data_IF_779790953451
#
_entry.id   IF_779790953451
#
_cell.length_a   1.000
_cell.length_b   1.000
_cell.length_c   1.000
_cell.angle_alpha   90.00
_cell.angle_beta   90.00
_cell.angle_gamma   90.00
#
_symmetry.space_group_name_H-M   'P 1'
#
loop_
_entity.id
_entity.type
_entity.pdbx_description
1 polymer ?
#
# COMPACT_ATOMS: atom_id res chain seq x y z
N UNK A 1 3.44 -59.97 -18.08
CA UNK A 1 4.29 -58.46 -18.08
C UNK A 1 4.12 -57.09 -18.38
N UNK A 2 4.35 -57.19 -19.70
CA UNK A 2 4.20 -55.72 -20.50
C UNK A 2 3.22 -55.31 -20.09
N UNK A 3 1.94 -55.33 -19.95
CA UNK A 3 0.59 -54.77 -19.37
C UNK A 3 0.98 -53.48 -17.81
N UNK A 4 1.70 -54.48 -16.94
CA UNK A 4 1.83 -54.04 -15.63
C UNK A 4 3.18 -52.89 -15.79
N UNK A 5 3.76 -52.96 -17.04
CA UNK A 5 5.44 -51.84 -17.25
C UNK A 5 4.36 -50.50 -17.94
N UNK A 6 3.58 -50.24 -18.74
CA UNK A 6 2.56 -49.74 -19.26
C UNK A 6 1.72 -48.47 -17.98
N UNK A 7 0.97 -49.70 -16.76
CA UNK A 7 0.61 -48.73 -15.79
C UNK A 7 1.32 -48.52 -14.97
N UNK A 8 2.62 -48.86 -14.51
CA UNK A 8 4.07 -48.23 -14.00
C UNK A 8 4.06 -46.74 -14.34
N UNK A 9 4.59 -46.55 -15.85
CA UNK A 9 4.78 -45.25 -16.21
C UNK A 9 3.60 -44.01 -15.99
N UNK A 10 2.26 -45.05 -16.52
CA UNK A 10 1.25 -43.66 -16.66
C UNK A 10 1.01 -42.90 -15.00
N UNK A 11 1.87 -43.89 -13.95
CA UNK A 11 0.83 -43.94 -12.33
C UNK A 11 1.76 -42.19 -11.76
N UNK A 12 3.19 -42.09 -12.28
CA UNK A 12 3.88 -41.30 -11.67
C UNK A 12 2.91 -39.76 -12.63
N UNK A 13 2.72 -39.69 -14.09
CA UNK A 13 2.73 -38.57 -14.48
C UNK A 13 1.35 -37.67 -14.19
N UNK A 14 0.78 -38.86 -13.21
CA UNK A 14 -1.11 -37.97 -12.61
C UNK A 14 -0.63 -37.24 -11.52
N UNK A 15 0.24 -37.52 -10.75
CA UNK A 15 0.62 -36.70 -9.64
C UNK A 15 1.00 -35.22 -9.65
N UNK A 16 0.49 -34.15 -9.72
CA UNK A 16 0.43 -33.01 -8.92
C UNK A 16 1.17 -32.23 -9.99
N UNK A 17 -0.47 -31.25 -10.62
CA UNK A 17 -0.09 -29.97 -11.16
C UNK A 17 -0.55 -29.66 -9.65
N UNK A 18 0.39 -29.01 -8.74
CA UNK A 18 -0.21 -27.88 -7.66
C UNK A 18 -1.02 -26.80 -8.04
N UNK A 19 -2.39 -26.27 -7.95
CA UNK A 19 -2.99 -25.43 -7.82
C UNK A 19 -2.35 -24.46 -7.17
N UNK A 20 -1.89 -23.03 -7.56
CA UNK A 20 -1.78 -22.23 -6.86
C UNK A 20 -3.14 -20.99 -6.53
N UNK A 21 -4.02 -21.29 -5.81
CA UNK A 21 -4.72 -20.51 -5.74
C UNK A 21 -4.22 -18.94 -4.92
N UNK A 22 -3.90 -17.58 -5.55
CA UNK A 22 -3.76 -16.20 -4.54
C UNK A 22 -4.62 -16.38 -4.15
N UNK A 23 -3.70 -16.36 -2.85
CA UNK A 23 -5.20 -15.89 -1.66
C UNK A 23 -5.20 -14.47 -1.59
N UNK A 24 -5.68 -13.37 -2.15
CA UNK A 24 -5.61 -11.58 -2.20
C UNK A 24 -6.55 -11.86 -0.57
N UNK A 25 -6.10 -12.23 0.61
CA UNK A 25 -6.62 -11.74 1.22
C UNK A 25 -6.78 -10.38 1.37
N UNK A 26 -7.54 -9.72 1.64
CA UNK A 26 -6.98 -7.78 2.00
C UNK A 26 -7.65 -8.42 3.82
N UNK A 27 -6.79 -7.60 4.25
CA UNK A 27 -7.14 -7.02 5.55
C UNK A 27 -8.00 -6.44 5.58
N UNK A 28 -9.40 -6.67 5.83
CA UNK A 28 -10.33 -5.92 6.07
C UNK A 28 -10.32 -4.47 6.85
N UNK A 29 -10.59 -3.46 6.25
CA UNK A 29 -10.03 -2.01 6.74
C UNK A 29 -11.82 -1.69 7.70
N UNK A 30 -11.73 -1.37 8.32
CA UNK A 30 -13.78 -1.12 8.93
C UNK A 30 -13.05 -0.18 9.83
N UNK A 31 -14.38 1.03 9.96
CA UNK A 31 -14.44 2.06 10.66
C UNK A 31 -15.79 2.30 11.22
N UNK A 32 -15.61 2.33 12.36
CA UNK A 32 -16.87 1.78 13.92
C UNK A 32 -17.13 -0.03 13.40
N UNK A 33 -16.54 -0.61 12.78
CA UNK A 33 -16.86 -1.74 12.98
C UNK A 33 -17.68 -1.76 11.58
N UNK A 34 -17.74 -1.27 10.60
CA UNK A 34 -17.96 -1.10 9.19
C UNK A 34 -17.05 -1.52 8.45
N UNK A 35 -17.18 -2.58 7.83
CA UNK A 35 -16.51 -2.45 6.48
C UNK A 35 -16.28 -1.71 5.32
N UNK A 36 -15.12 -0.94 5.07
CA UNK A 36 -14.81 -0.44 3.66
C UNK A 36 -15.02 -1.07 2.66
N UNK A 37 -15.62 -0.73 1.75
CA UNK A 37 -15.70 -1.86 0.37
C UNK A 37 -14.64 -1.65 -0.31
N UNK A 38 -14.08 -0.57 -0.27
CA UNK A 38 -12.83 -0.15 -1.41
C UNK A 38 -11.62 0.28 -0.32
N UNK A 39 -10.98 -0.26 0.49
CA UNK A 39 -10.18 0.33 1.38
C UNK A 39 -8.73 1.07 0.96
N UNK A 40 -8.68 0.19 -0.15
CA UNK A 40 -7.22 0.13 -1.29
C UNK A 40 -7.22 1.19 -2.17
N UNK A 41 -8.49 1.70 -3.02
CA UNK A 41 -9.14 1.96 -3.47
C UNK A 41 -8.69 3.64 -3.67
N UNK A 42 -8.53 4.54 -2.33
CA UNK A 42 -8.34 5.61 -1.85
C UNK A 42 -7.03 5.85 -1.46
N UNK A 43 -6.06 6.80 -1.51
CA UNK A 43 -4.88 7.17 -0.77
C UNK A 43 -3.99 7.53 -1.95
N UNK A 44 -2.54 7.82 -1.40
CA UNK A 44 -1.61 8.86 -1.57
C UNK A 44 -0.89 7.50 -2.55
N UNK A 45 -1.30 7.25 -3.76
CA UNK A 45 -0.40 7.03 -4.80
C UNK A 45 1.06 7.20 -5.37
N UNK A 46 2.09 6.12 -5.31
CA UNK A 46 3.09 6.93 -5.72
C UNK A 46 3.73 8.25 -5.22
N UNK A 47 3.69 8.25 -4.05
CA UNK A 47 4.28 9.64 -3.11
C UNK A 47 5.98 9.89 -3.13
N UNK A 48 6.16 11.16 -3.14
CA UNK A 48 7.35 11.14 -3.19
C UNK A 48 7.64 12.50 -2.31
N UNK A 49 7.83 11.70 -1.10
CA UNK A 49 8.09 12.91 0.24
C UNK A 49 8.85 13.52 0.11
N UNK A 50 9.16 14.60 0.39
CA UNK A 50 9.92 15.78 0.62
C UNK A 50 9.82 16.61 1.98
N UNK A 51 11.34 16.38 3.03
CA UNK A 51 10.98 17.42 3.77
C UNK A 51 12.17 19.27 3.29
N UNK A 52 10.84 19.92 3.60
CA UNK A 52 11.13 21.56 3.49
C UNK A 52 11.10 22.22 4.50
N UNK A 53 12.01 23.22 4.90
CA UNK A 53 11.51 24.43 5.28
C UNK A 53 11.42 25.41 3.74
N UNK A 54 9.99 25.93 4.59
CA UNK A 54 9.50 26.45 2.48
C UNK A 54 9.45 27.99 3.42
N UNK A 55 9.52 28.73 4.35
CA UNK A 55 9.50 29.57 4.79
C UNK A 55 10.81 30.49 5.36
N UNK A 56 11.61 29.58 5.88
CA UNK A 56 13.41 29.85 5.87
C UNK A 56 13.14 30.10 7.49
N UNK A 57 12.10 29.41 8.26
CA UNK A 57 11.92 30.10 9.97
C UNK A 57 12.22 29.12 10.67
N UNK A 58 13.15 27.85 10.52
CA UNK A 58 13.33 26.59 10.90
C UNK A 58 12.06 25.87 10.98
N UNK A 59 11.10 25.88 10.91
CA UNK A 59 10.13 24.66 10.88
C UNK A 59 9.76 23.77 9.45
N UNK A 60 9.89 22.54 9.71
CA UNK A 60 9.93 21.88 8.60
C UNK A 60 8.80 21.50 8.27
N UNK A 61 7.92 21.70 7.03
CA UNK A 61 6.85 21.16 6.57
C UNK A 61 7.51 19.52 5.77
N UNK A 62 6.85 18.72 6.10
CA UNK A 62 6.08 17.36 5.00
C UNK A 62 5.54 17.68 3.91
N UNK A 63 6.49 18.17 2.40
CA UNK A 63 5.71 17.57 1.01
C UNK A 63 5.67 16.17 0.61
N UNK A 64 4.65 15.95 0.57
CA UNK A 64 3.89 14.57 -0.56
C UNK A 64 3.74 14.60 -1.90
N UNK A 65 4.15 15.15 -2.97
CA UNK A 65 3.59 14.56 -4.17
C UNK A 65 3.17 13.60 -4.49
N UNK A 66 1.62 12.83 -5.44
CA UNK A 66 0.93 12.05 -5.83
C UNK A 66 0.93 12.09 -7.71
N UNK A 67 1.09 11.05 -7.98
CA UNK A 67 0.64 10.72 -9.21
C UNK A 67 -1.01 11.85 -9.73
N UNK A 68 -1.73 11.77 -8.94
CA UNK A 68 -3.02 12.28 -9.40
C UNK A 68 -2.99 13.66 -9.46
N UNK A 69 -1.96 14.20 -9.43
CA UNK A 69 -1.54 16.08 -9.62
C UNK A 69 -1.96 16.72 -8.40
N UNK A 70 -2.06 15.66 -7.42
CA UNK A 70 -2.14 16.73 -5.58
C UNK A 70 -0.67 16.75 -5.36
N UNK A 71 -0.29 17.89 -4.49
CA UNK A 71 0.74 17.88 -3.51
C UNK A 71 -0.07 18.21 -1.99
N UNK A 72 0.52 17.48 -1.17
CA UNK A 72 0.07 17.45 0.27
C UNK A 72 1.07 18.13 1.06
N UNK A 73 0.49 19.08 1.77
CA UNK A 73 1.04 19.60 3.00
C UNK A 73 0.58 19.41 4.43
N UNK A 74 2.18 18.54 5.19
CA UNK A 74 1.53 18.27 6.08
C UNK A 74 2.79 18.53 7.47
N UNK A 75 2.32 19.59 8.28
CA UNK A 75 3.75 20.28 9.30
C UNK A 75 3.65 19.38 10.38
N UNK A 76 5.23 19.60 11.12
CA UNK A 76 5.06 19.25 12.35
C UNK A 76 5.01 20.01 13.15
N UNK A 77 4.00 20.06 14.09
CA UNK A 77 3.83 20.83 14.97
C UNK A 77 4.34 20.38 16.27
N UNK A 78 4.92 19.32 16.28
CA UNK A 78 5.45 18.95 17.74
C UNK A 78 7.12 19.20 17.52
N UNK A 79 8.11 18.28 18.03
CA UNK A 79 9.79 18.84 18.58
C UNK A 79 10.10 17.78 17.54
N UNK A 80 11.27 17.93 18.38
CA UNK A 80 12.36 16.89 17.45
C UNK A 80 12.56 15.50 18.15
N UNK A 81 11.89 15.26 19.56
CA UNK A 81 11.65 13.97 20.51
C UNK A 81 9.99 13.17 20.20
N UNK A 82 9.47 14.45 20.14
CA UNK A 82 8.13 13.77 19.89
C UNK A 82 7.11 14.55 18.86
N UNK A 83 7.27 13.97 17.44
CA UNK A 83 6.46 14.38 16.11
C UNK A 83 4.84 14.82 16.33
N UNK A 84 4.26 15.31 15.97
CA UNK A 84 3.08 15.57 15.59
C UNK A 84 2.81 15.61 14.60
N UNK A 85 2.21 15.70 13.82
CA UNK A 85 2.04 15.53 12.06
C UNK A 85 0.14 16.39 11.94
N UNK A 86 -0.15 17.60 11.36
CA UNK A 86 -1.07 17.84 11.35
C UNK A 86 -1.10 17.85 9.64
N UNK A 87 -2.41 17.59 8.98
CA UNK A 87 -2.54 17.44 7.50
C UNK A 87 -3.09 19.05 7.45
N UNK A 88 -2.61 19.70 6.00
CA UNK A 88 -2.85 20.91 6.01
C UNK A 88 -3.70 21.06 4.79
N UNK A 89 -3.27 21.10 3.67
CA UNK A 89 -3.77 21.08 2.50
C UNK A 89 -3.49 20.26 1.64
N UNK A 90 -4.39 19.46 0.40
CA UNK A 90 -3.71 18.61 -0.34
C UNK A 90 -3.79 19.63 -1.70
N UNK A 91 -3.95 21.09 -1.47
CA UNK A 91 -4.21 21.73 -3.13
C UNK A 91 -3.08 23.18 -2.94
N UNK A 92 -2.54 23.14 -3.97
CA UNK A 92 -1.97 24.62 -4.30
C UNK A 92 -2.45 25.71 -4.74
N UNK A 93 -3.52 26.04 -4.91
CA UNK A 93 -4.71 26.63 -5.36
C UNK A 93 -6.05 26.93 -4.12
N UNK A 94 -5.90 27.81 -3.91
CA UNK A 94 -7.52 28.72 -3.20
C UNK A 94 -8.25 29.20 -4.89
#
# INVERSE_FOLDING_TARGET
MKKAIIFLIILPNIVFAWDFTKERASIPVEFDSVPCQVPWTTGYNYINPTFCDLDADGDFYLIMGSDWNRITYVKNSGDINNAQFYFMTDSLVN
#
